data_IF_020369625826
#
_entry.id   IF_020369625826
#
_cell.length_a   1.000
_cell.length_b   1.000
_cell.length_c   1.000
_cell.angle_alpha   90.00
_cell.angle_beta   90.00
_cell.angle_gamma   90.00
#
_symmetry.space_group_name_H-M   'P 1'
#
loop_
_entity.id
_entity.type
_entity.pdbx_description
1 polymer ?
#
# COMPACT_ATOMS: atom_id res chain seq x y z
N UNK A 1 15.95 12.74 -1.92
CA UNK A 1 14.88 12.41 -2.48
C UNK A 1 14.44 10.97 -3.83
N UNK A 2 15.21 10.18 -3.57
CA UNK A 2 14.83 9.12 -4.27
C UNK A 2 13.95 8.15 -3.14
N UNK A 3 13.94 7.95 -1.70
CA UNK A 3 13.51 6.99 -0.78
C UNK A 3 12.25 6.99 -1.13
N UNK A 4 11.23 8.66 -1.11
CA UNK A 4 9.70 8.62 -1.26
C UNK A 4 9.23 8.67 -2.26
N UNK A 5 9.82 9.14 -3.55
CA UNK A 5 9.89 8.13 -4.75
C UNK A 5 9.46 6.32 -4.81
N UNK A 6 10.64 6.23 -4.24
CA UNK A 6 10.40 4.29 -4.26
C UNK A 6 8.92 3.73 -3.74
N UNK A 7 8.60 4.67 -2.23
CA UNK A 7 8.06 3.92 -1.58
C UNK A 7 6.60 4.28 -2.14
N UNK A 8 6.17 5.55 -2.55
CA UNK A 8 5.32 6.18 -3.19
C UNK A 8 4.75 4.59 -4.74
N UNK A 9 6.34 4.53 -5.68
CA UNK A 9 5.95 3.54 -6.34
C UNK A 9 5.66 2.34 -5.88
N UNK A 10 5.83 1.61 -4.66
CA UNK A 10 5.16 0.34 -4.26
C UNK A 10 3.92 0.44 -3.81
N UNK A 11 3.69 1.64 -3.33
CA UNK A 11 2.21 2.02 -2.49
C UNK A 11 1.71 1.71 -3.83
N UNK A 12 1.76 2.14 -5.15
CA UNK A 12 0.86 2.40 -6.07
C UNK A 12 0.94 0.84 -6.78
N UNK A 13 1.73 0.06 -6.65
CA UNK A 13 2.21 -1.14 -7.31
C UNK A 13 1.08 -1.69 -6.30
N UNK A 14 1.17 -2.34 -5.36
CA UNK A 14 0.33 -2.79 -3.75
C UNK A 14 -1.19 -2.20 -4.10
N UNK A 15 -1.83 -1.19 -4.41
CA UNK A 15 -3.32 -1.06 -4.51
C UNK A 15 -3.32 -1.39 -5.98
N UNK A 16 -2.44 -1.59 -7.00
CA UNK A 16 -2.79 -2.43 -8.08
C UNK A 16 -3.02 -3.82 -8.12
N UNK A 17 -2.56 -4.22 -6.97
CA UNK A 17 -2.27 -5.71 -6.94
C UNK A 17 -3.45 -5.97 -5.48
N UNK A 18 -3.73 -5.31 -4.91
CA UNK A 18 -5.33 -5.46 -4.56
C UNK A 18 -5.95 -5.14 -5.19
N UNK A 19 -6.45 -4.13 -5.84
CA UNK A 19 -7.79 -4.02 -6.81
C UNK A 19 -7.75 -5.13 -7.69
N UNK A 20 -6.87 -5.77 -8.36
CA UNK A 20 -7.10 -7.41 -8.88
C UNK A 20 -7.59 -8.70 -8.09
N UNK A 21 -6.53 -8.36 -7.14
CA UNK A 21 -7.21 -9.34 -6.07
C UNK A 21 -8.63 -8.96 -5.73
N UNK A 22 -9.16 -7.96 -5.20
CA UNK A 22 -10.64 -7.30 -5.02
C UNK A 22 -11.50 -7.83 -6.18
N UNK A 23 -10.88 -7.84 -7.34
CA UNK A 23 -11.96 -8.38 -8.72
C UNK A 23 -11.67 -9.70 -9.40
N UNK A 24 -10.81 -10.48 -8.90
CA UNK A 24 -10.83 -12.23 -9.07
C UNK A 24 -11.41 -12.55 -7.83
N UNK A 25 -11.35 -11.83 -6.04
CA UNK A 25 -12.27 -12.76 -5.23
C UNK A 25 -13.23 -12.46 -5.22
N UNK A 26 -14.71 -13.28 -4.64
CA UNK A 26 -16.03 -13.06 -4.34
C UNK A 26 -16.33 -12.34 -3.03
N UNK A 27 -15.43 -12.21 -2.22
CA UNK A 27 -15.23 -11.33 -1.44
C UNK A 27 -14.49 -10.41 -1.26
N UNK A 28 -14.42 -9.07 -0.24
CA UNK A 28 -13.18 -8.05 -0.03
C UNK A 28 -12.71 -8.69 1.82
N UNK A 29 -13.94 -10.13 2.44
CA UNK A 29 -13.17 -10.46 3.10
C UNK A 29 -12.64 -11.50 2.87
N UNK A 30 -12.00 -12.00 2.19
CA UNK A 30 -11.36 -13.14 1.54
C UNK A 30 -10.03 -12.85 2.40
N UNK A 31 -9.36 -13.68 3.09
CA UNK A 31 -7.70 -13.35 3.98
C UNK A 31 -6.41 -12.94 3.04
N UNK A 32 -6.70 -13.24 1.97
CA UNK A 32 -5.98 -12.39 0.59
C UNK A 32 -5.83 -10.99 0.58
N UNK A 33 -7.43 -10.41 0.30
CA UNK A 33 -7.84 -9.29 0.37
C UNK A 33 -7.16 -8.53 1.46
N UNK A 34 -7.70 -8.99 2.95
CA UNK A 34 -7.30 -8.36 3.82
C UNK A 34 -6.50 -8.32 4.09
N UNK A 35 -5.10 -9.56 4.08
CA UNK A 35 -3.90 -9.38 4.24
C UNK A 35 -3.36 -8.27 3.27
N UNK A 36 -3.22 -8.62 2.00
CA UNK A 36 -3.11 -7.68 0.94
C UNK A 36 -3.70 -5.78 1.12
N UNK A 37 -4.99 -5.67 1.90
CA UNK A 37 -5.01 -4.56 2.52
C UNK A 37 -3.81 -4.20 3.72
N UNK A 38 -3.88 -5.00 4.34
CA UNK A 38 -3.09 -4.45 6.13
C UNK A 38 -1.60 -4.26 5.30
N UNK A 39 -0.93 -4.95 4.17
CA UNK A 39 0.26 -4.51 3.84
C UNK A 39 -0.21 -3.05 3.19
N UNK A 40 -0.59 -2.87 2.90
CA UNK A 40 -0.57 -1.77 1.53
C UNK A 40 -0.81 -0.38 3.05
N UNK A 41 -1.67 -0.38 4.11
CA UNK A 41 -1.80 0.40 4.80
C UNK A 41 -0.72 0.61 5.60
N UNK A 42 0.06 -0.50 6.35
CA UNK A 42 1.52 -0.19 6.48
C UNK A 42 2.54 0.25 5.21
N UNK A 43 2.30 0.35 4.81
CA UNK A 43 3.59 1.26 3.26
C UNK A 43 3.29 2.30 3.17
N UNK A 44 1.53 2.46 3.60
CA UNK A 44 1.15 4.46 3.80
C UNK A 44 1.61 4.30 4.71
N UNK A 45 1.64 4.34 5.64
CA UNK A 45 1.88 4.56 7.19
C UNK A 45 3.43 5.00 7.31
N UNK A 46 4.57 3.89 6.51
CA UNK A 46 5.53 4.82 6.74
C UNK A 46 6.03 5.49 5.48
N UNK A 47 4.99 5.59 4.67
CA UNK A 47 5.20 6.96 3.50
C UNK A 47 4.89 8.43 4.04
N UNK A 48 3.81 8.16 5.26
CA UNK A 48 3.81 9.15 5.92
C UNK A 48 4.90 9.59 7.34
N UNK A 49 5.20 8.50 7.53
CA UNK A 49 6.15 9.06 8.83
C UNK A 49 7.58 9.32 7.71
N UNK A 50 7.76 9.36 6.50
CA UNK A 50 8.86 9.74 5.54
C UNK A 50 8.32 11.33 5.65
N UNK A 51 7.62 11.33 5.40
CA UNK A 51 6.87 12.68 5.33
C UNK A 51 6.96 13.74 6.18
N UNK A 52 6.93 12.88 7.11
CA UNK A 52 6.32 13.79 8.63
C UNK A 52 8.15 13.79 9.15
N UNK A 53 8.74 13.45 8.88
CA UNK A 53 10.27 13.56 8.65
C UNK A 53 11.32 14.89 8.13
N UNK A 54 10.32 15.09 6.71
CA UNK A 54 11.35 15.66 5.91
C UNK A 54 10.18 17.15 5.89
N UNK A 55 9.51 17.26 6.39
CA UNK A 55 8.82 18.63 6.88
C UNK A 55 8.97 18.89 8.20
N UNK A 56 10.42 18.75 9.30
CA UNK A 56 10.70 19.12 10.13
C UNK A 56 12.11 19.36 9.89
#
# INVERSE_FOLDING_TARGET
MGSVKNINKKICDMRQSLQDLINEKPSLLDPEVIIASQELDEALNEYNNLLNKVDK
#
